data_IF_597511980680
#
_entry.id   IF_597511980680
#
_cell.length_a   1.000
_cell.length_b   1.000
_cell.length_c   1.000
_cell.angle_alpha   90.00
_cell.angle_beta   90.00
_cell.angle_gamma   90.00
#
_symmetry.space_group_name_H-M   'P 1'
#
loop_
_entity.id
_entity.type
_entity.pdbx_description
1 polymer ?
#
# COMPACT_ATOMS: atom_id res chain seq x y z
N UNK A 1 -87.01 -17.06 -6.58
CA UNK A 1 -86.40 -17.35 -4.98
C UNK A 1 -85.04 -17.39 -5.21
N UNK A 2 -84.29 -16.93 -4.56
CA UNK A 2 -82.90 -17.20 -4.27
C UNK A 2 -82.39 -17.92 -3.61
N UNK A 3 -81.24 -19.30 -4.15
CA UNK A 3 -80.53 -20.03 -3.77
C UNK A 3 -78.82 -19.35 -4.11
N UNK A 4 -78.08 -18.99 -3.28
CA UNK A 4 -77.02 -18.28 -2.84
C UNK A 4 -75.79 -19.22 -3.05
N UNK A 5 -75.06 -18.58 -4.21
CA UNK A 5 -73.15 -18.94 -4.19
C UNK A 5 -72.69 -19.30 -2.62
N UNK A 6 -72.47 -20.73 -2.54
CA UNK A 6 -71.36 -20.85 -1.77
C UNK A 6 -69.98 -21.09 -2.12
N UNK A 7 -69.23 -20.53 -3.05
CA UNK A 7 -67.87 -20.55 -3.35
C UNK A 7 -66.84 -21.07 -2.37
N UNK A 8 -66.53 -22.31 -1.94
CA UNK A 8 -65.88 -23.06 -1.01
C UNK A 8 -64.19 -22.34 -1.76
N UNK A 9 -63.80 -21.39 -1.08
CA UNK A 9 -62.43 -21.49 -0.56
C UNK A 9 -61.49 -22.57 -0.58
N UNK A 10 -61.13 -22.43 -1.37
CA UNK A 10 -60.31 -23.84 -1.22
C UNK A 10 -58.66 -23.22 -0.97
N UNK A 11 -57.91 -23.19 0.33
CA UNK A 11 -56.89 -22.64 0.78
C UNK A 11 -56.41 -23.68 0.47
N UNK A 12 -55.08 -23.36 -0.70
CA UNK A 12 -53.70 -24.18 -0.99
C UNK A 12 -52.85 -24.48 0.34
N UNK A 13 -52.97 -25.80 0.83
CA UNK A 13 -51.63 -25.83 1.57
C UNK A 13 -50.28 -25.79 0.44
N UNK A 14 -49.79 -24.79 1.16
CA UNK A 14 -48.34 -24.86 1.18
C UNK A 14 -47.63 -23.64 0.13
N UNK A 15 -48.19 -22.55 0.79
CA UNK A 15 -47.60 -21.08 0.20
C UNK A 15 -46.47 -21.19 1.37
N UNK A 16 -45.05 -20.90 1.08
CA UNK A 16 -43.64 -21.00 1.47
C UNK A 16 -44.34 -19.55 2.60
N UNK A 17 -43.54 -19.07 3.40
CA UNK A 17 -43.73 -17.62 4.06
C UNK A 17 -43.53 -16.51 3.41
N UNK A 18 -44.51 -15.56 3.37
CA UNK A 18 -44.53 -14.23 3.06
C UNK A 18 -42.84 -13.62 3.29
N UNK A 19 -42.22 -13.62 2.45
CA UNK A 19 -41.27 -12.93 2.50
C UNK A 19 -40.78 -11.53 2.31
N UNK A 20 -41.18 -10.46 3.71
CA UNK A 20 -42.16 -9.45 3.78
C UNK A 20 -40.97 -8.32 2.81
N UNK A 21 -41.30 -7.76 1.58
CA UNK A 21 -40.31 -6.87 0.85
C UNK A 21 -39.83 -5.87 1.71
N UNK A 22 -40.53 -5.86 3.24
CA UNK A 22 -40.08 -4.18 3.97
C UNK A 22 -38.60 -4.25 4.22
N UNK A 23 -38.17 -5.89 4.01
CA UNK A 23 -37.21 -5.84 4.61
C UNK A 23 -35.39 -5.96 3.65
N UNK A 24 -35.94 -5.56 2.21
CA UNK A 24 -35.10 -5.57 1.17
C UNK A 24 -34.31 -4.37 0.87
N UNK A 25 -35.18 -3.19 1.20
CA UNK A 25 -35.37 -1.91 0.92
C UNK A 25 -34.36 -0.85 1.99
N UNK A 26 -35.36 -1.70 3.13
CA UNK A 26 -33.94 -1.20 4.60
C UNK A 26 -32.90 -1.01 4.71
N UNK A 27 -32.55 -2.86 4.38
CA UNK A 27 -31.58 -3.53 4.07
C UNK A 27 -30.47 -2.79 3.16
N UNK A 28 -30.68 -2.12 2.09
CA UNK A 28 -30.33 -1.66 1.08
C UNK A 28 -29.72 -0.36 1.21
N UNK A 29 -30.61 0.45 1.78
CA UNK A 29 -31.01 1.87 2.68
C UNK A 29 -29.32 1.25 3.32
N UNK A 30 -29.27 0.90 4.25
CA UNK A 30 -29.04 0.48 5.86
C UNK A 30 -27.08 0.10 5.36
N UNK A 31 -26.99 -0.77 4.29
CA UNK A 31 -25.58 -0.80 3.33
C UNK A 31 -25.49 0.25 2.52
N UNK A 32 -25.91 1.38 2.00
CA UNK A 32 -25.62 1.90 1.37
C UNK A 32 -24.78 3.31 2.09
N UNK A 33 -25.87 3.57 3.24
CA UNK A 33 -25.74 4.38 4.56
C UNK A 33 -24.04 4.22 5.19
N UNK A 34 -23.84 2.56 5.36
CA UNK A 34 -22.74 2.00 5.94
C UNK A 34 -21.45 2.38 5.04
N UNK A 35 -21.63 1.83 3.65
CA UNK A 35 -20.92 2.46 2.70
C UNK A 35 -20.31 3.78 2.60
N UNK A 36 -21.67 4.97 2.16
CA UNK A 36 -21.09 5.84 2.39
C UNK A 36 -20.41 6.52 3.77
N UNK A 37 -21.04 5.83 4.97
CA UNK A 37 -20.02 6.35 5.86
C UNK A 37 -18.40 5.81 5.95
N UNK A 38 -18.38 4.48 5.82
CA UNK A 38 -17.15 4.22 5.86
C UNK A 38 -16.16 4.51 4.85
N UNK A 39 -16.50 4.91 3.41
CA UNK A 39 -15.88 6.02 2.19
C UNK A 39 -15.75 7.02 2.91
N UNK A 40 -16.60 7.67 3.90
CA UNK A 40 -16.31 9.45 4.03
C UNK A 40 -15.29 9.33 4.86
N UNK A 41 -15.37 7.85 6.32
CA UNK A 41 -14.18 7.80 7.11
C UNK A 41 -12.67 7.46 6.58
N UNK A 42 -12.65 6.61 5.65
CA UNK A 42 -11.41 6.14 4.95
C UNK A 42 -10.98 7.11 3.97
N UNK A 43 -11.63 8.53 3.57
CA UNK A 43 -11.58 9.56 3.36
C UNK A 43 -10.77 10.38 3.97
N UNK A 44 -11.38 10.61 4.96
CA UNK A 44 -10.90 11.65 6.34
C UNK A 44 -9.65 10.98 7.22
N UNK A 45 -9.31 9.72 7.32
CA UNK A 45 -8.29 8.96 7.99
C UNK A 45 -6.97 9.79 6.90
N UNK A 46 -7.17 9.35 5.39
CA UNK A 46 -6.28 9.82 4.24
C UNK A 46 -5.98 11.22 4.14
N UNK A 47 -6.58 11.74 4.11
CA UNK A 47 -6.31 12.99 4.24
C UNK A 47 -5.41 14.09 5.43
N UNK A 48 -5.91 13.06 6.89
CA UNK A 48 -4.86 13.45 8.07
C UNK A 48 -3.65 12.65 7.89
N UNK A 49 -3.65 11.35 7.11
CA UNK A 49 -2.51 10.95 7.12
C UNK A 49 -1.63 11.86 6.57
N UNK A 50 -2.31 12.32 4.88
CA UNK A 50 -1.18 12.95 3.99
C UNK A 50 -0.85 14.64 4.82
N UNK A 51 -1.66 15.22 5.63
CA UNK A 51 -1.53 16.08 6.12
C UNK A 51 -0.28 16.19 6.82
N UNK A 52 -0.19 14.92 7.99
CA UNK A 52 1.04 14.73 9.06
C UNK A 52 2.01 14.23 7.66
N UNK A 53 2.14 13.47 6.61
CA UNK A 53 3.71 13.07 5.73
C UNK A 53 3.86 14.70 5.31
N UNK A 54 2.82 15.62 4.92
CA UNK A 54 3.76 16.98 4.44
C UNK A 54 4.36 17.66 5.72
N UNK A 55 3.97 17.59 6.75
CA UNK A 55 4.19 17.98 7.92
C UNK A 55 6.03 17.64 8.51
N UNK A 56 5.93 16.38 8.25
CA UNK A 56 7.05 15.53 7.95
C UNK A 56 8.41 16.30 7.49
N UNK A 57 9.42 15.98 8.06
CA UNK A 57 10.41 16.39 7.59
C UNK A 57 10.83 15.73 5.88
N UNK A 58 11.38 16.00 5.22
CA UNK A 58 12.11 15.36 4.07
C UNK A 58 12.70 13.81 4.37
N UNK A 59 13.33 13.81 5.02
CA UNK A 59 14.08 12.58 5.88
C UNK A 59 13.35 11.83 6.77
N UNK A 60 12.09 12.28 6.84
CA UNK A 60 10.95 11.28 7.86
C UNK A 60 10.05 11.14 6.76
N UNK A 61 9.52 11.96 5.84
CA UNK A 61 9.10 11.12 4.57
C UNK A 61 9.76 10.13 3.77
N UNK A 62 11.23 10.39 4.14
CA UNK A 62 11.71 9.05 2.80
C UNK A 62 12.00 8.19 3.76
N UNK A 63 11.66 7.81 5.03
CA UNK A 63 11.75 6.44 5.60
C UNK A 63 10.16 6.25 5.57
N UNK A 64 9.06 6.68 5.90
CA UNK A 64 7.84 6.28 5.13
C UNK A 64 7.80 5.89 3.79
N UNK A 65 8.73 6.23 2.82
CA UNK A 65 8.41 5.72 1.33
C UNK A 65 8.96 4.07 1.49
N UNK A 66 10.18 4.32 2.11
CA UNK A 66 11.01 3.03 2.42
C UNK A 66 10.29 1.45 3.21
N UNK A 67 9.38 2.06 4.28
CA UNK A 67 8.48 1.39 4.29
C UNK A 67 7.51 0.86 3.70
N UNK A 68 6.65 1.67 3.06
CA UNK A 68 5.77 1.91 2.40
C UNK A 68 5.82 1.33 1.09
N UNK A 69 7.17 1.09 0.88
CA UNK A 69 7.35 0.10 -0.85
C UNK A 69 7.31 -0.87 -0.16
N UNK A 70 8.21 -1.08 0.79
CA UNK A 70 8.80 -2.96 1.45
C UNK A 70 10.09 -3.01 1.12
N UNK A 71 10.96 -1.76 1.27
CA UNK A 71 12.37 -2.10 1.37
C UNK A 71 12.71 -2.79 2.26
N UNK A 72 12.51 -2.60 3.61
CA UNK A 72 12.86 -3.38 4.34
C UNK A 72 12.55 -4.83 4.71
N UNK A 73 11.47 -5.67 3.46
CA UNK A 73 11.86 -7.15 3.58
C UNK A 73 12.91 -7.71 2.85
N UNK A 74 13.59 -6.74 2.08
CA UNK A 74 15.43 -7.45 1.52
C UNK A 74 16.45 -6.22 2.48
N UNK A 75 15.97 -5.00 2.82
CA UNK A 75 16.89 -4.04 3.42
C UNK A 75 16.68 -4.43 5.22
N UNK A 76 16.98 -5.14 5.86
CA UNK A 76 17.58 -4.96 6.86
C UNK A 76 18.58 -4.53 7.87
N UNK A 77 18.60 -4.23 8.99
CA UNK A 77 19.87 -3.73 9.74
C UNK A 77 21.06 -4.38 9.58
N UNK A 78 21.12 -5.78 9.58
CA UNK A 78 22.23 -6.59 9.34
C UNK A 78 22.73 -7.11 8.04
N UNK A 79 23.85 -6.59 7.55
CA UNK A 79 24.41 -6.76 6.39
C UNK A 79 24.59 -8.19 6.00
N UNK A 80 23.98 -9.35 6.71
CA UNK A 80 23.82 -10.58 6.23
C UNK A 80 23.14 -11.24 5.79
N UNK A 81 21.56 -10.75 4.93
CA UNK A 81 20.53 -11.22 4.75
C UNK A 81 20.67 -10.55 3.35
N UNK A 82 19.30 -10.73 2.34
CA UNK A 82 18.98 -10.81 0.84
C UNK A 82 19.57 -9.21 0.38
N UNK A 83 19.60 -8.30 0.98
CA UNK A 83 20.16 -7.29 0.15
C UNK A 83 21.23 -6.40 1.90
N UNK A 84 22.22 -5.13 1.38
CA UNK A 84 22.87 -4.46 2.01
C UNK A 84 21.95 -3.41 2.70
N UNK A 85 22.27 -3.48 4.32
CA UNK A 85 21.76 -2.52 5.14
C UNK A 85 21.76 -1.37 4.66
N UNK A 86 20.69 -0.02 4.97
CA UNK A 86 20.69 0.78 4.28
C UNK A 86 20.76 1.95 5.36
N UNK A 87 20.96 1.58 6.49
CA UNK A 87 21.59 2.11 7.96
C UNK A 87 23.60 2.50 7.08
N UNK A 88 23.86 3.98 7.46
CA UNK A 88 24.92 4.31 7.17
C UNK A 88 25.33 4.40 6.14
N UNK A 89 24.09 4.07 4.68
CA UNK A 89 24.65 4.03 3.61
C UNK A 89 25.22 4.89 3.19
N UNK A 90 24.45 6.29 3.02
CA UNK A 90 24.62 7.49 2.64
C UNK A 90 26.36 7.75 2.69
N UNK A 91 27.11 8.12 1.36
CA UNK A 91 28.56 8.38 1.57
C UNK A 91 29.72 7.30 1.78
N UNK A 92 29.07 5.80 2.42
CA UNK A 92 29.55 5.14 2.43
C UNK A 92 30.79 4.68 1.03
N UNK A 93 31.98 3.68 1.44
CA UNK A 93 32.16 3.56 -0.12
C UNK A 93 31.71 1.83 -0.57
N UNK A 94 31.03 1.32 -1.39
CA UNK A 94 30.43 0.03 -2.22
C UNK A 94 31.28 -0.46 -2.79
N UNK A 95 31.62 -1.49 -3.06
CA UNK A 95 32.20 -2.60 -3.35
C UNK A 95 31.65 -3.02 -4.67
N UNK A 96 31.58 -3.19 -5.80
CA UNK A 96 30.64 -3.69 -6.78
C UNK A 96 30.97 -5.14 -7.08
N UNK A 97 29.84 -5.69 -8.03
CA UNK A 97 30.69 -7.59 -8.20
C UNK A 97 32.13 -7.41 -9.12
N UNK A 98 31.90 -6.30 -9.87
CA UNK A 98 33.07 -6.36 -10.78
C UNK A 98 34.51 -5.93 -9.64
N UNK A 99 34.36 -5.69 -9.02
CA UNK A 99 35.23 -5.43 -7.78
C UNK A 99 36.17 -3.76 -7.70
N UNK A 100 35.06 -3.17 -8.64
CA UNK A 100 35.22 -1.55 -8.50
C UNK A 100 34.59 -0.96 -6.96
N UNK A 101 34.97 0.05 -6.63
CA UNK A 101 34.50 1.03 -5.38
C UNK A 101 33.73 1.72 -6.14
N UNK A 102 32.67 2.33 -5.57
CA UNK A 102 31.37 3.48 -5.40
C UNK A 102 31.26 4.34 -4.39
N UNK A 103 30.85 5.33 -4.36
CA UNK A 103 30.29 6.25 -3.34
C UNK A 103 28.98 6.24 -3.23
N UNK A 104 28.26 5.63 -1.97
CA UNK A 104 26.79 5.63 -2.06
C UNK A 104 26.71 7.02 -2.10
N UNK A 105 26.61 8.02 -3.00
CA UNK A 105 25.68 9.70 -3.25
C UNK A 105 24.66 9.38 -3.63
N UNK A 106 24.06 10.34 -3.73
CA UNK A 106 22.64 10.70 -4.28
C UNK A 106 22.61 9.89 -5.46
N UNK A 107 23.58 10.00 -6.71
CA UNK A 107 23.33 9.56 -7.62
C UNK A 107 23.35 8.14 -7.58
N UNK A 108 24.33 7.84 -7.08
CA UNK A 108 24.45 6.26 -7.05
C UNK A 108 22.73 5.40 -6.47
N UNK A 109 22.64 6.20 -5.31
CA UNK A 109 20.92 5.60 -4.62
C UNK A 109 20.06 6.09 -5.89
N UNK A 110 19.64 7.05 -6.40
CA UNK A 110 18.89 7.25 -7.25
C UNK A 110 18.88 5.71 -8.57
N UNK A 111 20.30 5.78 -9.47
CA UNK A 111 20.33 4.61 -9.92
C UNK A 111 20.25 2.96 -9.57
N UNK A 112 20.45 3.02 -8.70
CA UNK A 112 20.15 1.88 -7.73
C UNK A 112 18.39 2.01 -7.61
N UNK A 113 17.85 2.36 -7.50
CA UNK A 113 16.55 2.28 -7.12
C UNK A 113 15.66 2.43 -8.47
N UNK A 114 16.43 3.10 -9.57
CA UNK A 114 15.72 3.31 -10.47
C UNK A 114 15.98 2.21 -11.92
N UNK A 115 17.34 1.85 -11.67
CA UNK A 115 18.37 0.76 -12.75
C UNK A 115 19.15 -0.85 -11.69
N UNK A 116 18.39 -1.41 -10.34
CA UNK A 116 19.10 -1.87 -9.53
C UNK A 116 20.15 -3.02 -10.11
N UNK A 117 20.23 -3.28 -11.24
CA UNK A 117 21.14 -4.37 -11.85
C UNK A 117 21.99 -3.56 -12.38
N UNK A 118 22.71 -2.51 -12.60
CA UNK A 118 23.33 -1.84 -13.41
C UNK A 118 24.70 -1.44 -12.59
N UNK A 119 24.33 -1.72 -11.14
CA UNK A 119 25.69 -1.14 -10.11
C UNK A 119 25.27 -2.01 -8.97
N UNK A 120 25.33 -3.49 -8.91
CA UNK A 120 25.13 -4.75 -7.81
C UNK A 120 26.45 -4.78 -6.76
N UNK A 121 25.86 -4.33 -5.38
CA UNK A 121 27.02 -4.97 -5.01
C UNK A 121 27.42 -6.16 -4.50
N UNK A 122 28.62 -6.05 -4.17
CA UNK A 122 29.87 -7.40 -3.94
C UNK A 122 29.04 -9.01 -3.03
N UNK A 123 28.46 -9.82 -3.29
CA UNK A 123 27.88 -10.70 -2.69
C UNK A 123 26.78 -10.70 -2.17
N UNK A 124 26.02 -10.14 -3.09
CA UNK A 124 24.15 -9.74 -3.26
C UNK A 124 24.12 -10.56 -4.66
N UNK A 125 22.89 -10.91 -4.92
CA UNK A 125 22.16 -11.04 -5.84
C UNK A 125 21.48 -9.70 -6.79
N UNK A 126 21.48 -10.01 -7.77
CA UNK A 126 20.41 -8.72 -8.93
C UNK A 126 19.13 -9.28 -8.43
N UNK A 127 18.50 -9.06 -7.34
CA UNK A 127 17.12 -9.31 -7.16
C UNK A 127 16.29 -8.13 -6.38
N UNK A 128 16.87 -6.88 -6.48
CA UNK A 128 16.23 -6.10 -6.21
C UNK A 128 15.08 -5.30 -7.66
N UNK A 129 13.87 -4.93 -7.50
CA UNK A 129 13.22 -4.88 -8.46
C UNK A 129 13.06 -2.86 -8.38
N UNK A 130 12.96 -3.04 -10.10
CA UNK A 130 13.20 -1.29 -10.61
C UNK A 130 11.90 -0.88 -9.80
N UNK A 131 12.16 0.58 -9.20
CA UNK A 131 11.08 1.59 -9.13
C UNK A 131 10.44 2.50 -10.45
N UNK A 132 11.07 2.56 -11.24
CA UNK A 132 11.18 3.07 -12.46
C UNK A 132 9.46 3.23 -12.75
N UNK A 133 8.99 4.83 -12.47
CA UNK A 133 7.08 4.84 -13.19
C UNK A 133 7.02 4.93 -11.37
N UNK A 134 7.39 4.01 -10.57
CA UNK A 134 6.35 4.16 -9.04
C UNK A 134 6.75 5.11 -8.39
N UNK A 135 8.10 5.27 -8.21
CA UNK A 135 8.72 6.97 -7.35
C UNK A 135 8.79 7.46 -8.32
N UNK A 136 8.38 8.84 -7.79
CA UNK A 136 8.85 10.24 -8.34
C UNK A 136 10.61 10.42 -7.97
N UNK A 137 11.19 11.67 -8.83
CA UNK A 137 12.17 12.22 -8.23
C UNK A 137 12.28 12.63 -7.01
N UNK A 138 11.21 13.40 -6.98
CA UNK A 138 10.96 14.28 -5.04
C UNK A 138 11.33 13.24 -4.42
N UNK A 139 9.92 12.12 -4.46
CA UNK A 139 10.26 11.20 -3.44
C UNK A 139 11.78 9.71 -3.32
N UNK A 140 12.46 10.03 -4.54
CA UNK A 140 14.04 9.42 -4.68
C UNK A 140 14.50 10.58 -3.86
N UNK A 141 14.78 11.49 -3.63
CA UNK A 141 15.12 12.92 -2.88
C UNK A 141 14.80 12.71 -1.44
N UNK A 142 13.70 12.28 -1.50
CA UNK A 142 12.99 12.14 0.15
C UNK A 142 14.01 10.82 0.79
N UNK A 143 13.71 9.99 -0.22
CA UNK A 143 14.54 8.67 0.30
C UNK A 143 16.05 8.68 0.60
N UNK A 144 16.84 9.37 -0.58
CA UNK A 144 18.33 9.53 -0.19
C UNK A 144 18.47 10.45 1.50
N UNK A 145 17.65 11.27 1.31
CA UNK A 145 17.67 12.25 2.64
C UNK A 145 17.80 11.59 3.96
N UNK A 146 16.51 10.18 3.91
CA UNK A 146 16.08 9.44 4.94
C UNK A 146 17.75 8.99 5.17
N UNK A 147 18.46 8.25 4.19
CA UNK A 147 19.92 7.54 4.33
C UNK A 147 20.45 8.54 4.87
N UNK A 148 21.22 10.00 4.73
CA UNK A 148 22.32 10.85 5.56
C UNK A 148 21.65 10.87 6.71
N UNK A 149 21.08 10.45 7.50
CA UNK A 149 20.77 10.76 8.97
C UNK A 149 21.17 9.50 9.54
N UNK A 150 22.12 9.21 10.87
CA UNK A 150 22.60 7.77 11.44
C UNK A 150 21.56 7.54 12.22
#
# INVERSE_FOLDING_TARGET
>A
MSFLTKRRTRRLPNQPPEVTHMKTRTWIALSILFFIVASSAIYLINAANQAKRLAASPAERGWLLIEDNGCMACHQADNNFRAPTLLGLYGSEVTLQDGSKVTADAAYIRESILEPRAKVSAGYQATMPSFKGLLTDEEIAEITEALKKP
#
